data_IF_623517807261
#
_entry.id   IF_623517807261
#
_cell.length_a   1.000
_cell.length_b   1.000
_cell.length_c   1.000
_cell.angle_alpha   90.00
_cell.angle_beta   90.00
_cell.angle_gamma   90.00
#
_symmetry.space_group_name_H-M   'P 1'
#
loop_
_entity.id
_entity.type
_entity.pdbx_description
1 polymer ?
#
# COMPACT_ATOMS: atom_id res chain seq x y z
N UNK A 1 -12.29 0.24 15.71
CA UNK A 1 -10.43 0.34 15.90
C UNK A 1 -9.57 0.45 14.70
N UNK A 2 -9.00 1.21 14.46
CA UNK A 2 -7.71 0.97 13.46
C UNK A 2 -6.34 1.10 13.84
N UNK A 3 -5.74 0.56 13.32
CA UNK A 3 -4.23 0.42 13.87
C UNK A 3 -3.26 0.47 12.17
N UNK A 4 -2.26 1.16 12.77
CA UNK A 4 -0.60 1.16 11.56
C UNK A 4 -0.52 -0.09 11.69
N UNK A 5 0.23 -0.41 10.45
CA UNK A 5 0.98 -1.61 10.38
C UNK A 5 2.78 -1.57 9.87
N UNK A 6 2.57 -0.61 8.82
CA UNK A 6 4.00 0.24 8.33
C UNK A 6 3.26 1.54 7.29
N UNK A 7 4.67 2.05 7.48
CA UNK A 7 4.56 3.47 6.59
C UNK A 7 5.92 3.63 6.10
N UNK A 8 6.19 4.17 4.86
CA UNK A 8 7.14 4.62 4.43
C UNK A 8 7.38 6.04 3.47
N UNK A 9 8.03 6.49 3.33
CA UNK A 9 8.80 7.73 1.56
C UNK A 9 8.92 6.81 0.69
N UNK A 10 8.53 6.89 -0.52
CA UNK A 10 9.20 6.53 -1.81
C UNK A 10 9.53 7.47 -2.32
N UNK A 11 10.87 7.87 -2.92
CA UNK A 11 11.56 8.90 -3.67
C UNK A 11 10.67 9.34 -5.12
N UNK A 12 11.34 10.07 -5.26
CA UNK A 12 10.55 10.07 -6.93
C UNK A 12 11.47 8.71 -7.34
N UNK A 13 10.98 8.61 -8.57
CA UNK A 13 11.80 7.50 -9.43
C UNK A 13 12.56 7.78 -10.87
N UNK A 14 13.62 7.81 -11.06
CA UNK A 14 14.35 8.06 -12.09
C UNK A 14 14.22 8.00 -13.49
N UNK A 15 12.58 8.40 -13.69
CA UNK A 15 11.94 8.28 -14.84
C UNK A 15 12.06 9.39 -15.80
N UNK A 16 11.94 9.61 -17.22
CA UNK A 16 11.76 10.56 -18.10
C UNK A 16 10.34 11.30 -17.93
N UNK A 17 9.64 10.83 -17.55
CA UNK A 17 8.56 11.34 -17.16
C UNK A 17 8.55 11.87 -15.31
N UNK A 18 8.23 12.96 -14.83
CA UNK A 18 8.51 13.36 -13.18
C UNK A 18 7.12 12.68 -12.22
N UNK A 19 7.38 11.64 -11.53
CA UNK A 19 7.03 11.51 -10.26
C UNK A 19 7.04 11.96 -9.24
N UNK A 20 6.02 12.90 -8.51
CA UNK A 20 6.41 13.33 -7.35
C UNK A 20 6.80 12.49 -6.01
N UNK A 21 7.26 12.18 -5.18
CA UNK A 21 7.59 11.21 -3.72
C UNK A 21 6.32 11.07 -3.17
N UNK A 22 5.69 9.67 -2.93
CA UNK A 22 4.95 9.17 -2.55
C UNK A 22 5.06 8.61 -1.03
N UNK A 23 4.44 8.93 -0.02
CA UNK A 23 4.09 7.95 1.13
C UNK A 23 3.29 6.94 0.59
N UNK A 24 3.40 5.89 1.11
CA UNK A 24 2.45 5.01 1.40
C UNK A 24 2.50 4.23 3.11
N UNK A 25 1.06 3.75 3.14
CA UNK A 25 0.88 3.34 4.60
C UNK A 25 -0.40 1.96 4.31
N UNK A 26 0.38 1.01 5.32
CA UNK A 26 -0.89 -0.20 5.32
C UNK A 26 -1.09 0.54 6.80
N UNK A 27 -2.51 0.04 6.72
CA UNK A 27 -3.40 0.07 7.79
C UNK A 27 -4.20 -1.30 8.15
N UNK A 28 -5.19 -1.16 9.77
CA UNK A 28 -6.56 -1.99 9.65
C UNK A 28 -7.30 -1.45 10.13
N UNK A 29 -8.49 -1.38 9.67
CA UNK A 29 -9.80 -0.67 9.68
C UNK A 29 -10.86 -2.26 10.02
N UNK A 30 -11.56 -1.67 11.09
CA UNK A 30 -13.18 -2.13 10.68
C UNK A 30 -14.40 -1.93 11.12
N UNK A 31 -14.34 -0.25 10.34
CA UNK A 31 -15.01 0.99 10.63
C UNK A 31 -16.10 0.75 9.72
N UNK A 32 -16.41 -0.39 9.12
CA UNK A 32 -17.59 -0.55 8.49
C UNK A 32 -18.96 -1.00 8.68
N UNK A 33 -20.20 -0.82 7.60
CA UNK A 33 -21.05 -1.56 8.02
C UNK A 33 -21.56 -3.07 8.27
N UNK A 34 -20.69 -3.99 7.57
CA UNK A 34 -20.68 -5.36 7.50
C UNK A 34 -19.78 -6.14 8.66
N UNK A 35 -19.09 -5.12 9.71
CA UNK A 35 -17.97 -5.45 10.51
C UNK A 35 -17.27 -6.38 10.28
N UNK A 36 -16.61 -6.52 9.14
CA UNK A 36 -15.30 -7.08 8.81
C UNK A 36 -14.38 -6.21 8.64
N UNK A 37 -13.60 -6.49 9.12
CA UNK A 37 -11.82 -6.09 9.23
C UNK A 37 -11.25 -5.84 7.67
N UNK A 38 -10.31 -5.19 7.03
CA UNK A 38 -10.39 -4.70 6.13
C UNK A 38 -8.80 -4.31 5.76
N UNK A 39 -7.63 -4.64 5.23
CA UNK A 39 -6.35 -3.62 5.20
C UNK A 39 -6.99 -2.71 3.95
N UNK A 40 -5.79 -1.57 4.62
CA UNK A 40 -6.46 -0.18 4.11
C UNK A 40 -4.50 0.16 3.52
N UNK A 41 -4.66 0.18 2.30
CA UNK A 41 -3.67 0.67 1.24
C UNK A 41 -3.72 2.28 0.95
N UNK A 42 -2.72 3.04 1.86
CA UNK A 42 -3.02 4.66 1.39
C UNK A 42 -1.83 4.63 0.42
N UNK A 43 -2.01 5.44 -0.95
CA UNK A 43 -0.89 6.10 -1.55
C UNK A 43 -1.31 7.75 -1.52
N UNK A 44 0.05 8.48 -1.26
CA UNK A 44 -0.49 10.03 -1.19
C UNK A 44 0.77 10.90 -1.56
N UNK A 45 0.84 11.62 -2.25
CA UNK A 45 1.87 12.49 -2.52
C UNK A 45 2.75 13.23 -1.11
N UNK A 46 3.80 13.17 -1.39
CA UNK A 46 4.44 13.61 0.07
C UNK A 46 4.06 15.17 0.12
N UNK A 47 3.82 15.57 1.22
CA UNK A 47 3.36 16.97 1.85
C UNK A 47 2.23 17.39 1.46
N UNK A 48 1.23 17.00 0.44
CA UNK A 48 0.45 16.96 0.35
C UNK A 48 -0.82 15.76 1.16
N UNK A 49 -1.19 15.65 2.49
CA UNK A 49 -1.61 14.70 2.89
C UNK A 49 -3.52 14.85 2.60
N UNK A 50 -4.22 13.63 2.09
CA UNK A 50 -5.46 13.60 2.67
C UNK A 50 -5.91 13.58 1.02
N UNK A 51 -5.24 14.26 0.06
CA UNK A 51 -5.30 14.11 -1.57
C UNK A 51 -5.01 12.73 -1.82
N UNK A 52 -4.61 11.81 -1.75
CA UNK A 52 -4.28 10.34 -2.25
C UNK A 52 -4.68 9.17 -2.41
N UNK A 53 -4.91 8.15 -2.68
CA UNK A 53 -5.97 7.10 -3.14
C UNK A 53 -5.95 6.19 -1.41
N UNK A 54 -6.88 6.01 -1.01
CA UNK A 54 -7.39 5.02 -0.05
C UNK A 54 -7.88 3.58 -0.71
N UNK A 55 -7.04 2.33 -0.67
CA UNK A 55 -8.15 1.18 -1.14
C UNK A 55 -8.19 0.79 0.28
N UNK A 56 -9.21 -0.05 0.40
CA UNK A 56 -9.91 -0.65 1.01
C UNK A 56 -10.27 -2.34 0.92
N UNK A 57 -9.24 -2.95 0.91
CA UNK A 57 -9.02 -4.53 0.79
C UNK A 57 -9.56 -5.56 2.07
N UNK A 58 -10.16 -6.36 1.56
CA UNK A 58 -10.68 -7.53 2.05
C UNK A 58 -9.88 -8.39 2.44
N UNK A 59 -9.72 -9.44 2.89
CA UNK A 59 -8.45 -10.71 3.42
C UNK A 59 -7.91 -11.17 1.79
N UNK A 60 -9.12 -11.68 0.85
CA UNK A 60 -8.53 -12.23 -0.42
C UNK A 60 -7.89 -11.06 -1.39
N UNK A 61 -8.11 -10.36 -1.45
CA UNK A 61 -7.67 -8.79 -2.44
C UNK A 61 -6.33 -8.83 -1.31
N UNK A 62 -6.26 -8.61 -0.13
CA UNK A 62 -5.29 -8.31 0.17
C UNK A 62 -4.01 -9.27 -0.16
N UNK A 63 -4.64 -10.59 0.19
CA UNK A 63 -3.42 -12.03 -0.36
C UNK A 63 -3.08 -11.60 -1.53
N UNK A 64 -4.28 -11.62 -2.93
CA UNK A 64 -4.11 -11.17 -3.94
C UNK A 64 -2.36 -10.60 -4.61
N UNK A 65 -3.01 -9.28 -3.64
CA UNK A 65 -1.70 -7.69 -3.60
C UNK A 65 -0.41 -8.51 -3.22
N UNK A 66 -0.39 -8.99 -1.99
CA UNK A 66 0.82 -9.18 -1.48
C UNK A 66 1.29 -10.39 -2.49
N UNK A 67 0.68 -11.20 -2.88
CA UNK A 67 1.50 -12.61 -3.94
C UNK A 67 1.62 -11.73 -5.14
N UNK A 68 1.46 -10.98 -5.74
CA UNK A 68 1.43 -9.84 -7.29
C UNK A 68 2.95 -8.91 -6.22
N UNK A 69 3.12 -8.62 -5.93
CA UNK A 69 4.24 -7.81 -5.02
C UNK A 69 5.65 -8.73 -5.36
N UNK A 70 5.01 -10.26 -4.49
CA UNK A 70 6.27 -11.38 -3.85
C UNK A 70 6.43 -11.42 -5.28
N UNK A 71 5.72 -11.69 -6.18
CA UNK A 71 6.24 -12.06 -7.70
C UNK A 71 6.47 -11.29 -8.60
N UNK A 72 6.50 -10.21 -8.26
CA UNK A 72 7.42 -8.77 -8.90
C UNK A 72 8.53 -8.58 -8.17
N UNK A 73 9.00 -9.03 -7.08
CA UNK A 73 9.99 -9.39 -6.31
C UNK A 73 10.96 -10.19 -7.28
N UNK A 74 10.37 -11.33 -7.57
CA UNK A 74 11.21 -12.65 -7.83
C UNK A 74 11.83 -12.09 -9.06
N UNK A 75 10.94 -11.44 -10.24
CA UNK A 75 11.21 -10.88 -11.18
C UNK A 75 12.38 -9.98 -11.95
N UNK A 76 12.45 -9.54 -10.50
CA UNK A 76 13.50 -8.14 -10.13
C UNK A 76 14.78 -9.01 -9.26
N UNK A 77 15.01 -10.49 -9.19
CA UNK A 77 16.44 -10.80 -8.47
C UNK A 77 16.22 -10.65 -7.19
N UNK A 78 14.99 -10.02 -6.73
CA UNK A 78 15.09 -10.32 -5.11
C UNK A 78 14.25 -11.39 -4.45
N UNK A 79 14.47 -11.69 -3.07
CA UNK A 79 13.89 -12.41 -2.33
C UNK A 79 12.69 -12.00 -2.60
N UNK A 80 11.27 -13.10 -2.52
CA UNK A 80 10.10 -12.66 -2.85
C UNK A 80 9.40 -12.31 -1.16
N UNK A 81 9.87 -12.36 -0.21
CA UNK A 81 9.40 -12.07 1.44
C UNK A 81 9.27 -13.70 1.91
N UNK A 82 8.66 -13.10 3.38
CA UNK A 82 8.16 -13.88 3.93
C UNK A 82 6.59 -14.16 3.86
#
# INVERSE_FOLDING_TARGET
>A
MRRSIDDAVVPEAPTEDPTPAVCWSVGISDDYEDSEPRVTLTVEEQGAPGTGIVVHLNGDGARRLRLALASALVEVGMDRGR
#
